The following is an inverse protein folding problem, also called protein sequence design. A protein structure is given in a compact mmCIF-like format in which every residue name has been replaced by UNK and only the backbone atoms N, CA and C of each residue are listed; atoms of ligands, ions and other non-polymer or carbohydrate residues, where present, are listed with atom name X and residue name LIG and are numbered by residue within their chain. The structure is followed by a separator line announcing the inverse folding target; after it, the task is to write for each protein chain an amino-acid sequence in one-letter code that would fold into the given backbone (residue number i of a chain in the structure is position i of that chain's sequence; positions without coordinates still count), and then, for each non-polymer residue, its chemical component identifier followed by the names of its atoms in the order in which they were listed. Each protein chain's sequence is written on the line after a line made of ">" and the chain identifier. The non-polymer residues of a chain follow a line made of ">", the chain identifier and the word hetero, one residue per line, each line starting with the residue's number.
data_IF_727816443646
#
_entry.id   IF_727816443646
#
_cell.length_a   1.000
_cell.length_b   1.000
_cell.length_c   1.000
_cell.angle_alpha   90.00
_cell.angle_beta   90.00
_cell.angle_gamma   90.00
#
_symmetry.space_group_name_H-M   'P 1'
#
loop_
_entity.id
_entity.type
_entity.pdbx_description
1 polymer ?
#
# COMPACT_ATOMS: atom_id res chain seq x y z
N UNK A 1 -17.16 14.21 -31.61
CA UNK A 1 -16.57 13.14 -30.88
C UNK A 1 -15.93 13.20 -29.82
N UNK A 2 -16.77 13.12 -28.67
CA UNK A 2 -16.07 13.22 -27.41
C UNK A 2 -15.12 11.90 -27.10
N UNK A 3 -14.46 12.42 -26.81
CA UNK A 3 -13.11 11.45 -26.45
C UNK A 3 -13.99 10.84 -24.67
N UNK A 4 -14.24 9.21 -25.11
CA UNK A 4 -14.69 8.93 -24.05
C UNK A 4 -14.04 9.01 -22.77
N UNK A 5 -14.12 9.71 -21.60
CA UNK A 5 -12.71 9.39 -20.73
C UNK A 5 -13.04 7.92 -20.62
N UNK A 6 -12.04 7.36 -20.16
CA UNK A 6 -11.48 5.76 -19.67
C UNK A 6 -12.38 5.91 -18.36
N UNK A 7 -13.09 4.32 -17.98
CA UNK A 7 -13.62 4.33 -16.00
C UNK A 7 -12.44 4.12 -15.28
N UNK A 8 -13.07 4.05 -14.56
CA UNK A 8 -12.37 3.85 -12.75
C UNK A 8 -11.76 2.46 -13.23
N UNK A 9 -12.37 1.38 -14.01
CA UNK A 9 -11.64 0.22 -13.92
C UNK A 9 -10.44 -0.36 -15.27
N UNK A 10 -11.07 0.43 -16.47
CA UNK A 10 -9.73 0.59 -17.34
C UNK A 10 -8.69 1.30 -16.58
N UNK A 11 -8.43 2.54 -16.11
CA UNK A 11 -7.80 2.90 -15.29
C UNK A 11 -6.85 2.18 -14.95
N UNK A 12 -7.62 1.36 -13.31
CA UNK A 12 -6.72 0.94 -12.42
C UNK A 12 -6.35 -0.90 -13.27
N UNK A 13 -6.76 -1.43 -14.07
CA UNK A 13 -6.16 -2.45 -14.93
C UNK A 13 -4.57 -1.86 -15.59
N UNK A 14 -5.40 -1.12 -16.23
CA UNK A 14 -3.76 -0.37 -17.08
C UNK A 14 -2.57 -0.26 -16.23
N UNK A 15 -3.19 0.80 -15.06
CA UNK A 15 -2.30 0.88 -14.21
C UNK A 15 -1.53 -0.20 -13.48
N UNK A 16 -2.23 -1.72 -13.40
CA UNK A 16 -2.04 -3.19 -13.18
C UNK A 16 -1.05 -3.41 -14.13
N UNK A 17 -1.37 -3.28 -14.83
CA UNK A 17 -0.15 -3.99 -16.28
C UNK A 17 0.84 -3.15 -16.12
N UNK A 18 1.22 -1.80 -16.07
CA UNK A 18 2.25 -1.12 -15.68
C UNK A 18 3.15 -1.24 -14.53
N UNK A 19 2.56 -1.65 -13.69
CA UNK A 19 3.22 -1.91 -12.07
C UNK A 19 3.42 -3.27 -12.25
N UNK A 20 3.17 -4.83 -12.72
CA UNK A 20 3.65 -5.77 -13.02
C UNK A 20 4.84 -5.67 -14.13
N UNK A 21 4.74 -4.49 -15.22
CA UNK A 21 6.26 -4.28 -15.90
C UNK A 21 7.01 -3.59 -15.56
N UNK A 22 6.76 -3.42 -14.13
CA UNK A 22 7.55 -2.56 -13.21
C UNK A 22 8.05 -0.96 -13.58
N UNK A 23 6.99 -0.42 -14.52
CA UNK A 23 6.91 1.07 -15.31
C UNK A 23 5.81 1.86 -14.31
N UNK A 24 6.74 2.00 -13.30
CA UNK A 24 5.98 2.49 -12.00
C UNK A 24 4.98 3.96 -12.30
N UNK A 25 6.03 5.24 -13.24
CA UNK A 25 5.65 6.42 -13.40
C UNK A 25 3.86 6.22 -14.19
N UNK A 26 4.12 5.65 -15.13
CA UNK A 26 3.03 5.08 -15.92
C UNK A 26 1.63 4.76 -14.87
N UNK A 27 2.25 4.02 -14.15
CA UNK A 27 1.34 3.02 -13.44
C UNK A 27 0.85 4.03 -12.43
N UNK A 28 1.28 5.20 -11.53
CA UNK A 28 1.24 6.07 -10.47
C UNK A 28 0.16 6.74 -11.45
N UNK A 29 0.33 7.38 -12.75
CA UNK A 29 -0.36 8.23 -13.53
C UNK A 29 -1.94 7.36 -13.91
N UNK A 30 -1.97 6.10 -14.25
CA UNK A 30 -3.01 5.47 -14.40
C UNK A 30 -4.04 5.45 -12.82
N UNK A 31 -3.19 4.89 -11.66
CA UNK A 31 -4.57 4.82 -10.41
C UNK A 31 -4.68 6.30 -10.04
N UNK A 32 -4.30 7.21 -10.39
CA UNK A 32 -4.46 8.49 -10.12
C UNK A 32 -5.59 9.05 -10.85
N UNK A 33 -5.42 8.22 -12.03
CA UNK A 33 -6.93 8.74 -12.86
C UNK A 33 -7.77 7.88 -12.20
N UNK A 34 -7.47 6.98 -12.61
CA UNK A 34 -8.67 5.78 -11.80
C UNK A 34 -9.51 6.34 -10.23
N UNK A 35 -8.70 7.14 -9.14
CA UNK A 35 -9.28 8.01 -8.16
C UNK A 35 -9.27 9.14 -8.51
N UNK A 36 -9.79 9.81 -9.95
CA UNK A 36 -10.43 10.92 -10.24
C UNK A 36 -11.39 10.66 -10.95
N UNK A 37 -11.60 9.35 -10.97
CA UNK A 37 -13.14 9.16 -12.28
C UNK A 37 -14.36 9.40 -11.46
N UNK A 38 -15.45 9.67 -11.75
CA UNK A 38 -16.92 9.79 -11.35
C UNK A 38 -17.55 8.21 -10.78
N UNK A 39 -17.61 7.25 -11.64
CA UNK A 39 -17.61 6.15 -11.56
C UNK A 39 -16.83 4.87 -10.40
N UNK A 40 -15.35 5.51 -9.56
CA UNK A 40 -15.09 4.29 -8.88
C UNK A 40 -16.09 4.38 -7.48
N UNK A 41 -16.22 3.15 -7.27
CA UNK A 41 -17.07 2.75 -5.79
C UNK A 41 -15.96 2.99 -4.77
N UNK A 42 -16.22 3.87 -3.62
CA UNK A 42 -15.57 4.35 -2.71
C UNK A 42 -15.10 2.90 -1.96
N UNK A 43 -15.76 2.01 -1.45
CA UNK A 43 -15.09 0.45 -1.80
C UNK A 43 -13.72 -0.22 -2.10
N UNK A 44 -14.10 0.01 -3.28
CA UNK A 44 -12.88 -0.13 -4.33
C UNK A 44 -11.54 1.14 -4.32
N UNK A 45 -12.04 1.82 -3.66
CA UNK A 45 -10.62 3.17 -3.86
C UNK A 45 -9.77 2.60 -2.68
N UNK A 46 -9.90 1.55 -1.79
CA UNK A 46 -8.86 1.15 -1.14
C UNK A 46 -7.79 -0.11 -2.10
N UNK A 47 -8.36 -0.20 -2.69
CA UNK A 47 -7.59 -1.38 -3.85
C UNK A 47 -6.43 -0.42 -4.30
N UNK A 48 -7.18 0.17 -5.16
CA UNK A 48 -6.36 1.60 -5.61
C UNK A 48 -4.97 2.29 -5.43
N UNK A 49 -5.94 2.77 -4.24
CA UNK A 49 -4.65 3.32 -3.09
C UNK A 49 -3.44 2.97 -2.69
N UNK A 50 -3.98 0.93 -2.59
CA UNK A 50 -2.61 0.37 -2.09
C UNK A 50 -1.79 -0.05 -3.27
N UNK A 51 -2.60 0.22 -4.45
CA UNK A 51 -1.94 -0.62 -5.72
C UNK A 51 -1.24 0.87 -5.69
N UNK A 52 -1.25 2.06 -6.10
CA UNK A 52 -0.78 3.19 -5.96
C UNK A 52 0.35 4.05 -4.46
N UNK A 53 -0.09 3.53 -3.63
CA UNK A 53 1.09 3.18 -2.51
C UNK A 53 2.57 1.86 -3.03
N UNK A 54 1.90 0.90 -3.80
CA UNK A 54 2.89 0.27 -3.97
C UNK A 54 3.89 0.78 -4.93
N UNK A 55 3.40 1.43 -5.91
CA UNK A 55 4.33 2.24 -7.00
C UNK A 55 5.38 3.21 -6.76
N UNK A 56 4.49 4.28 -5.77
CA UNK A 56 5.50 4.72 -4.82
C UNK A 56 6.57 4.38 -4.16
N UNK A 57 6.46 3.13 -3.53
CA UNK A 57 7.09 2.49 -2.60
C UNK A 57 8.70 1.69 -3.49
N UNK A 58 7.91 1.46 -4.68
CA UNK A 58 8.76 0.89 -5.78
C UNK A 58 10.16 2.18 -6.14
N UNK A 59 9.45 3.27 -6.20
CA UNK A 59 10.05 4.54 -6.96
C UNK A 59 10.87 5.24 -5.32
N UNK A 60 11.03 4.39 -4.05
CA UNK A 60 11.59 5.35 -3.18
C UNK A 60 11.16 6.23 -2.63
N UNK A 61 9.76 6.86 -3.09
CA UNK A 61 8.83 7.44 -2.55
C UNK A 61 8.21 7.32 -1.43
N UNK A 62 8.86 6.70 -0.23
CA UNK A 62 8.01 6.29 1.50
C UNK A 62 7.24 6.83 1.67
N UNK A 63 7.17 8.23 1.98
CA UNK A 63 5.97 9.38 2.84
C UNK A 63 5.05 9.06 1.92
N UNK A 64 4.76 9.55 0.45
CA UNK A 64 4.16 9.33 -0.81
C UNK A 64 3.70 7.43 -0.13
N UNK A 65 4.05 6.91 -0.03
CA UNK A 65 3.18 5.56 -0.15
C UNK A 65 2.83 5.32 0.84
N UNK A 66 3.27 6.03 2.68
CA UNK A 66 2.10 5.94 3.41
C UNK A 66 1.46 6.33 3.38
N UNK A 67 1.22 7.41 2.83
CA UNK A 67 0.08 7.81 2.35
C UNK A 67 -0.98 7.64 1.66
N UNK A 68 -0.56 6.69 1.23
CA UNK A 68 -1.91 6.07 0.06
C UNK A 68 -2.02 4.61 0.79
N UNK A 69 -0.61 4.23 1.73
CA UNK A 69 -1.62 2.83 2.46
C UNK A 69 -2.47 3.20 3.62
N UNK A 70 -2.07 4.49 4.16
CA UNK A 70 -3.28 5.00 5.24
C UNK A 70 -4.98 5.27 4.85
N UNK A 71 -4.49 6.02 3.62
CA UNK A 71 -5.72 6.21 2.81
C UNK A 71 -6.56 5.22 2.54
N UNK A 72 -6.04 3.80 2.20
CA UNK A 72 -6.47 2.57 1.40
C UNK A 72 -7.06 1.37 2.95
N UNK A 73 -6.55 2.13 4.59
CA UNK A 73 -6.44 2.00 5.48
C UNK A 73 -7.91 2.24 6.32
N UNK A 74 -7.72 3.32 5.74
CA UNK A 74 -8.87 4.52 5.89
C UNK A 74 -10.76 4.08 5.77
N UNK A 75 -10.08 3.42 4.37
CA UNK A 75 -11.19 2.47 3.52
C UNK A 75 -11.81 1.14 4.22
N UNK A 76 -10.90 0.67 3.88
CA UNK A 76 -10.47 -1.14 4.96
C UNK A 76 -9.72 -0.94 5.69
N UNK A 77 -9.76 -0.81 7.07
CA UNK A 77 -9.37 -0.94 8.38
C UNK A 77 -9.07 -2.37 8.32
N UNK A 78 -9.11 -3.65 7.78
CA UNK A 78 -8.97 -4.74 7.65
C UNK A 78 -8.04 -5.69 6.16
N UNK A 79 -7.75 -4.50 5.65
CA UNK A 79 -6.44 -4.78 4.28
C UNK A 79 -5.30 -4.92 4.30
N UNK A 80 -4.96 -6.54 5.32
CA UNK A 80 -3.71 -7.03 5.59
C UNK A 80 -2.75 -6.53 4.35
N UNK A 81 -2.95 -6.66 3.23
CA UNK A 81 -2.17 -6.19 1.89
C UNK A 81 -1.55 -4.97 2.64
N UNK A 82 -2.42 -4.12 2.96
CA UNK A 82 -1.43 -2.52 3.10
C UNK A 82 -1.60 -1.93 4.57
N UNK A 83 -1.79 -3.18 5.22
CA UNK A 83 -0.79 -2.97 6.42
C UNK A 83 0.29 -3.61 6.47
N UNK A 84 0.74 -4.83 6.15
CA UNK A 84 2.00 -5.11 5.50
C UNK A 84 2.74 -4.47 4.75
N UNK A 85 2.61 -3.92 3.70
CA UNK A 85 3.21 -2.67 3.23
C UNK A 85 2.95 -1.48 3.91
N UNK A 86 2.53 -0.83 4.34
CA UNK A 86 2.49 0.23 5.41
C UNK A 86 3.84 -0.31 6.18
N UNK A 87 3.61 -1.09 7.40
CA UNK A 87 4.87 -1.98 8.18
C UNK A 87 6.10 -1.76 7.71
N UNK A 88 6.16 -2.54 6.00
CA UNK A 88 8.13 -2.37 5.21
C UNK A 88 7.84 -0.81 4.95
N UNK A 89 7.01 -0.05 4.61
CA UNK A 89 7.22 1.93 4.22
C UNK A 89 8.24 2.54 5.77
N UNK A 90 7.42 1.87 6.91
CA UNK A 90 7.80 2.61 7.71
C UNK A 90 9.39 2.00 8.29
N UNK A 91 9.66 0.82 7.94
CA UNK A 91 11.20 -0.13 8.54
C UNK A 91 11.84 1.08 7.25
N UNK A 92 11.62 0.92 6.02
CA UNK A 92 12.50 1.91 4.95
C UNK A 92 12.70 3.39 5.55
N UNK A 93 12.01 3.78 6.15
CA UNK A 93 12.29 4.89 7.05
C UNK A 93 12.93 5.30 8.68
N UNK A 94 13.13 3.79 8.89
CA UNK A 94 13.39 3.52 10.40
C UNK A 94 12.82 3.63 11.10
N UNK A 95 11.39 3.62 11.18
CA UNK A 95 10.23 4.22 11.81
C UNK A 95 10.02 3.06 12.58
N UNK A 96 10.87 2.19 13.52
CA UNK A 96 10.53 0.98 14.02
C UNK A 96 9.30 0.44 14.50
N UNK A 97 9.42 1.79 15.73
CA UNK A 97 7.65 1.56 16.55
C UNK A 97 6.42 1.54 15.48
N UNK A 98 6.21 2.27 14.81
CA UNK A 98 5.20 2.50 13.72
C UNK A 98 5.48 1.47 13.15
N UNK A 99 6.64 0.46 12.50
CA UNK A 99 6.25 -0.65 11.98
C UNK A 99 5.96 -1.84 12.45
N UNK A 100 6.61 -1.93 13.36
CA UNK A 100 6.20 -2.97 14.23
C UNK A 100 4.34 -3.07 15.01
N UNK A 101 3.52 -1.56 15.11
CA UNK A 101 2.35 -1.71 15.23
C UNK A 101 1.78 -2.18 14.04
N UNK A 102 2.13 -2.17 12.35
CA UNK A 102 1.53 -1.91 11.65
C UNK A 102 1.66 -3.48 11.44
N UNK A 103 2.52 -3.94 11.71
CA UNK A 103 2.73 -5.71 11.71
C UNK A 103 2.05 -6.20 13.08
N UNK A 104 2.04 -5.87 13.87
CA UNK A 104 1.24 -6.65 14.96
C UNK A 104 -0.43 -6.60 14.74
N UNK A 105 -0.94 -5.43 13.83
CA UNK A 105 -2.33 -5.29 13.55
C UNK A 105 -2.60 -6.20 12.27
N UNK A 106 -1.73 -6.56 11.70
CA UNK A 106 -1.33 -8.00 10.54
C UNK A 106 -1.48 -8.68 11.20
N UNK A 107 -0.65 -9.30 12.76
CA UNK A 107 -0.82 -10.57 13.24
C UNK A 107 -2.35 -10.49 14.14
N UNK A 108 -2.92 -9.48 14.34
CA UNK A 108 -4.21 -9.69 15.38
C UNK A 108 -5.59 -10.16 13.64
N UNK A 109 -5.00 -9.96 12.54
CA UNK A 109 -6.32 -10.09 11.36
C UNK A 109 -5.84 -11.64 11.03
N UNK A 110 -4.58 -11.84 10.76
CA UNK A 110 -4.39 -12.68 9.73
C UNK A 110 -3.09 -13.37 11.09
N UNK A 111 -3.24 -14.73 12.43
CA UNK A 111 -2.30 -14.92 13.23
C UNK A 111 -1.31 -15.67 12.32
N UNK A 112 -1.12 -16.07 11.10
CA UNK A 112 -0.33 -17.27 10.54
C UNK A 112 0.09 -16.29 9.44
N UNK A 113 0.26 -14.74 9.62
CA UNK A 113 0.94 -14.08 8.55
C UNK A 113 2.25 -14.21 8.89
N UNK A 114 3.45 -15.45 7.68
CA UNK A 114 5.14 -15.52 8.14
C UNK A 114 5.49 -14.47 7.48
N UNK A 115 5.09 -13.51 6.83
CA UNK A 115 5.90 -11.92 6.53
C UNK A 115 5.76 -10.98 7.94
N UNK A 116 4.72 -10.86 8.23
CA UNK A 116 4.44 -10.09 9.40
C UNK A 116 4.90 -10.69 10.81
N UNK A 117 4.99 -12.54 11.13
CA UNK A 117 5.47 -12.73 12.24
C UNK A 117 6.92 -12.31 12.08
N UNK A 118 7.94 -12.63 11.05
CA UNK A 118 9.48 -12.43 11.03
C UNK A 118 9.43 -11.20 11.10
N UNK A 119 9.26 -10.05 10.41
CA UNK A 119 8.90 -8.74 10.47
C UNK A 119 8.95 -8.24 12.24
N UNK A 120 7.87 -8.22 12.71
CA UNK A 120 7.67 -7.95 14.14
C UNK A 120 8.42 -8.63 15.13
N UNK A 121 9.30 -9.85 14.91
CA UNK A 121 10.20 -10.75 15.84
C UNK A 121 11.41 -9.85 15.71
N UNK A 122 11.73 -9.51 14.26
CA UNK A 122 12.78 -8.71 13.86
C UNK A 122 12.73 -7.39 14.65
N UNK A 123 12.15 -6.42 14.64
CA UNK A 123 12.13 -5.34 15.17
C UNK A 123 12.07 -5.12 16.37
N UNK A 124 11.14 -6.41 17.32
CA UNK A 124 11.04 -6.87 18.38
C UNK A 124 12.70 -6.31 19.01
N UNK A 125 13.61 -7.46 18.92
CA UNK A 125 15.01 -7.67 19.06
C UNK A 125 15.65 -6.72 18.62
N UNK A 126 15.13 -5.42 17.86
CA UNK A 126 16.15 -4.01 17.80
C UNK A 126 15.43 -3.03 19.06
N UNK A 127 14.57 -3.36 19.73
CA UNK A 127 14.03 -2.96 20.89
C UNK A 127 14.66 -3.08 21.93
N UNK A 128 15.00 -4.10 22.17
CA UNK A 128 15.94 -4.54 23.52
C UNK A 128 17.30 -4.61 23.40
N UNK A 129 17.75 -3.73 24.38
CA UNK A 129 19.39 -2.93 24.28
C UNK A 129 19.92 -4.50 24.31
N UNK A 130 20.73 -4.95 23.42
CA UNK A 130 21.79 -5.84 23.81
C UNK A 130 22.44 -5.43 25.09
N UNK A 131 22.34 -6.68 26.42
CA UNK A 131 23.02 -6.46 27.95
C UNK A 131 24.27 -6.48 27.28
#
# INVERSE_FOLDING_TARGET
>A
LSKEKGTAQEYFELGSIYLNKRVYAQAINQFQKALKSDDLPEAESALVHNALGYAYFAQEQYDVAIRQYKEALKIDPSYVTALNNLGHAYERKQLTNPALEAYEQVLALDPDNTTAKRRAESLRKRLVPTS
#
